data_IF_412668916934
#
_entry.id   IF_412668916934
#
_cell.length_a   1.000
_cell.length_b   1.000
_cell.length_c   1.000
_cell.angle_alpha   90.00
_cell.angle_beta   90.00
_cell.angle_gamma   90.00
#
_symmetry.space_group_name_H-M   'P 1'
#
loop_
_entity.id
_entity.type
_entity.pdbx_description
1 polymer ?
#
# COMPACT_ATOMS: atom_id res chain seq x y z
N UNK A 1 1.09 -13.03 -14.14
CA UNK A 1 0.05 -11.52 -14.06
C UNK A 1 1.08 -10.60 -14.07
N UNK A 2 0.54 -9.46 -14.80
CA UNK A 2 1.09 -8.39 -15.24
C UNK A 2 1.13 -7.60 -14.25
N UNK A 3 2.43 -6.67 -14.28
CA UNK A 3 2.35 -5.24 -13.12
C UNK A 3 1.10 -4.16 -13.85
N UNK A 4 0.93 -4.30 -14.63
CA UNK A 4 -0.62 -3.23 -14.79
C UNK A 4 -1.75 -4.09 -14.33
N UNK A 5 -2.06 -5.15 -13.74
CA UNK A 5 -3.07 -5.28 -12.51
C UNK A 5 -2.96 -5.01 -10.99
N UNK A 6 -1.70 -5.46 -10.90
CA UNK A 6 -1.70 -4.62 -9.49
C UNK A 6 -1.71 -3.05 -9.49
N UNK A 7 -1.35 -2.46 -10.58
CA UNK A 7 -1.48 -0.70 -10.63
C UNK A 7 -2.87 -0.04 -10.73
N UNK A 8 -3.69 -1.23 -11.41
CA UNK A 8 -5.03 -1.26 -11.32
C UNK A 8 -5.51 -1.48 -9.97
N UNK A 9 -5.37 -2.42 -8.87
CA UNK A 9 -5.76 -2.41 -8.23
C UNK A 9 -5.18 -1.20 -6.58
N UNK A 10 -4.22 -0.63 -6.73
CA UNK A 10 -3.45 0.18 -6.29
C UNK A 10 -4.63 1.83 -6.27
N UNK A 11 -5.45 1.79 -7.75
CA UNK A 11 -6.26 3.47 -7.71
C UNK A 11 -7.61 2.88 -7.13
N UNK A 12 -8.16 1.50 -6.40
CA UNK A 12 -9.29 1.67 -5.62
C UNK A 12 -8.75 2.53 -4.14
N UNK A 13 -7.86 2.81 -3.85
CA UNK A 13 -7.27 3.03 -2.47
C UNK A 13 -8.07 5.04 -3.06
N UNK A 14 -7.54 5.51 -4.22
CA UNK A 14 -8.52 6.55 -4.70
C UNK A 14 -9.85 6.52 -5.24
N UNK A 15 -10.22 5.13 -4.44
CA UNK A 15 -12.13 5.44 -4.58
C UNK A 15 -12.54 5.11 -3.16
N UNK A 16 -12.12 5.45 -2.24
CA UNK A 16 -11.89 4.86 -0.99
C UNK A 16 -11.53 3.68 -0.09
N UNK A 17 -10.89 2.72 -1.18
CA UNK A 17 -10.71 1.86 -0.60
C UNK A 17 -10.08 1.69 0.51
N UNK A 18 -10.05 0.79 1.50
CA UNK A 18 -8.74 0.84 2.91
C UNK A 18 -7.25 0.43 2.25
N UNK A 19 -6.22 0.88 1.98
CA UNK A 19 -5.08 0.48 1.94
C UNK A 19 -4.19 -0.95 2.30
N UNK A 20 -4.49 -1.16 3.42
CA UNK A 20 -4.66 -2.52 4.10
C UNK A 20 -5.22 -3.58 3.40
N UNK A 21 -6.43 -3.68 2.97
CA UNK A 21 -7.52 -4.25 2.38
C UNK A 21 -6.63 -4.45 0.53
N UNK A 22 -6.38 -3.33 -0.01
CA UNK A 22 -5.87 -3.21 -1.17
C UNK A 22 -4.62 -4.23 -1.40
N UNK A 23 -3.47 -3.41 -0.82
CA UNK A 23 -2.47 -4.16 -0.63
C UNK A 23 -2.31 -5.49 0.14
N UNK A 24 -3.13 -6.24 0.99
CA UNK A 24 -3.22 -7.43 1.51
C UNK A 24 -3.92 -8.08 -0.14
N UNK A 25 -4.80 -7.99 -0.57
CA UNK A 25 -5.42 -8.07 -2.20
C UNK A 25 -4.10 -8.51 -2.55
N UNK A 26 -3.21 -7.37 -3.37
CA UNK A 26 -2.08 -7.75 -3.96
C UNK A 26 -1.12 -8.41 -3.96
N UNK A 27 -1.10 -8.89 -2.63
CA UNK A 27 0.52 -9.76 -2.18
C UNK A 27 -0.33 -11.30 -1.91
N UNK A 28 -1.81 -11.69 -1.86
CA UNK A 28 -2.78 -12.97 -1.82
C UNK A 28 -2.50 -13.39 -3.38
N UNK A 29 -2.96 -12.03 -4.47
CA UNK A 29 -2.83 -12.64 -5.94
C UNK A 29 -1.54 -12.75 -6.54
N UNK A 30 -0.25 -12.26 -5.69
CA UNK A 30 0.81 -12.59 -6.12
C UNK A 30 1.82 -13.10 -4.57
N UNK A 31 1.65 -14.75 -4.63
CA UNK A 31 2.71 -15.13 -3.90
C UNK A 31 3.69 -14.56 -3.88
N UNK A 32 4.55 -14.23 -4.82
CA UNK A 32 5.98 -14.10 -5.13
C UNK A 32 6.72 -12.38 -4.83
N UNK A 33 5.52 -11.58 -4.72
CA UNK A 33 5.73 -10.25 -4.21
C UNK A 33 5.95 -10.28 -2.49
N UNK A 34 7.18 -9.73 -2.10
CA UNK A 34 7.21 -9.15 -0.78
C UNK A 34 6.61 -7.94 -0.43
N UNK A 35 6.74 -7.47 0.98
CA UNK A 35 6.81 -6.04 1.07
C UNK A 35 7.40 -4.88 0.53
N UNK A 36 8.79 -5.42 0.48
CA UNK A 36 9.50 -4.25 -0.47
C UNK A 36 9.56 -4.04 -1.65
N UNK A 37 9.30 -5.02 -2.52
CA UNK A 37 8.30 -4.92 -3.32
C UNK A 37 7.15 -3.98 -3.84
N UNK A 38 6.02 -4.54 -3.15
CA UNK A 38 5.19 -3.74 -3.18
C UNK A 38 5.05 -2.37 -2.35
N UNK A 39 6.01 -2.29 -1.83
CA UNK A 39 6.72 -0.72 -1.52
C UNK A 39 7.13 0.16 -2.65
N UNK A 40 7.64 -0.54 -3.42
CA UNK A 40 8.20 0.35 -4.24
C UNK A 40 7.04 0.39 -5.18
N UNK A 41 6.38 -0.11 -5.86
CA UNK A 41 4.85 -0.54 -6.72
C UNK A 41 4.35 0.42 -6.23
N UNK A 42 3.98 0.78 -4.88
CA UNK A 42 2.94 1.41 -4.45
C UNK A 42 3.51 3.03 -4.65
N UNK A 43 5.17 3.51 -4.41
CA UNK A 43 5.76 5.21 -4.63
C UNK A 43 5.68 4.93 -6.08
N UNK A 44 5.70 4.26 -7.13
CA UNK A 44 5.88 4.44 -8.64
C UNK A 44 4.56 4.99 -8.90
N UNK A 45 3.57 4.32 -8.44
CA UNK A 45 2.07 4.90 -8.67
C UNK A 45 1.71 5.95 -7.79
N UNK A 46 2.02 6.05 -7.03
CA UNK A 46 1.58 7.18 -5.83
C UNK A 46 2.93 8.48 -5.81
N UNK A 47 3.50 8.39 -6.93
CA UNK A 47 4.44 9.24 -7.18
C UNK A 47 4.59 10.99 -6.40
N UNK A 48 3.51 11.17 -5.72
CA UNK A 48 4.12 12.71 -5.16
C UNK A 48 3.95 11.83 -3.46
N UNK A 49 3.69 11.16 -3.01
CA UNK A 49 4.59 9.99 -2.03
C UNK A 49 6.13 10.80 -1.71
N UNK A 50 6.78 10.84 -0.50
CA UNK A 50 7.87 10.82 -0.14
C UNK A 50 8.53 9.18 0.47
N UNK A 51 9.50 9.11 0.61
CA UNK A 51 9.80 7.72 1.07
C UNK A 51 9.53 7.45 2.46
N UNK A 52 8.53 8.20 3.19
CA UNK A 52 8.18 8.52 5.27
C UNK A 52 7.18 6.64 4.50
N UNK A 53 6.42 7.06 3.41
CA UNK A 53 5.45 6.26 2.98
C UNK A 53 6.12 4.31 3.13
N UNK A 54 7.32 4.31 2.52
CA UNK A 54 8.07 2.67 2.65
C UNK A 54 8.29 2.22 4.51
N UNK A 55 8.58 2.97 5.18
CA UNK A 55 8.59 1.87 6.33
C UNK A 55 6.79 1.76 6.91
N UNK A 56 6.03 2.65 6.85
CA UNK A 56 4.29 1.69 6.62
C UNK A 56 4.29 0.92 6.13
N UNK A 57 5.07 0.69 5.19
CA UNK A 57 3.95 -0.44 3.98
C UNK A 57 5.19 -1.48 5.07
N UNK A 58 6.53 -1.60 5.22
CA UNK A 58 7.44 -2.27 5.83
C UNK A 58 7.07 -2.98 7.46
N UNK A 59 6.39 -1.94 7.85
CA UNK A 59 6.18 -2.39 9.54
C UNK A 59 4.76 -2.50 9.39
N UNK A 60 4.36 -2.72 8.57
CA UNK A 60 2.50 -3.02 8.64
C UNK A 60 2.45 -4.52 8.96
N UNK A 61 1.48 -4.98 9.57
CA UNK A 61 1.44 -6.61 10.13
C UNK A 61 0.31 -6.89 8.40
N UNK A 62 0.77 -7.81 7.64
CA UNK A 62 0.06 -8.46 6.38
C UNK A 62 -0.21 -9.53 6.80
N UNK A 63 -0.64 -9.86 5.55
CA UNK A 63 -0.91 -11.65 4.79
C UNK A 63 0.68 -12.15 5.14
N UNK A 64 1.35 -11.48 4.43
CA UNK A 64 2.83 -12.05 4.39
C UNK A 64 3.67 -11.91 5.69
N UNK A 65 2.94 -10.86 7.31
CA UNK A 65 3.57 -10.69 7.31
C UNK A 65 3.02 -10.31 9.30
N UNK A 66 3.31 -11.21 10.50
CA UNK A 66 2.23 -11.26 11.62
C UNK A 66 2.92 -9.94 12.68
N UNK A 67 3.74 -9.48 12.34
CA UNK A 67 4.47 -8.87 13.38
C UNK A 67 4.51 -7.15 12.76
N UNK A 68 3.78 -6.10 12.99
CA UNK A 68 3.62 -4.74 12.95
C UNK A 68 2.97 -4.09 13.86
N UNK A 69 2.47 -2.79 12.99
CA UNK A 69 1.23 -1.94 13.16
C UNK A 69 -0.23 -2.65 12.18
N UNK A 70 -1.40 -2.56 13.15
CA UNK A 70 -2.27 -2.89 12.64
C UNK A 70 -2.91 -2.52 11.09
N UNK A 71 -3.91 -2.89 10.39
CA UNK A 71 -4.41 -2.58 9.46
C UNK A 71 -4.95 -1.21 10.07
N UNK A 72 -5.94 -1.24 11.07
CA UNK A 72 -6.33 0.37 11.47
C UNK A 72 -5.51 1.47 11.04
N UNK A 73 -4.13 1.17 12.04
CA UNK A 73 -3.13 2.65 12.03
C UNK A 73 -1.98 2.48 10.95
N UNK A 74 -1.98 1.80 10.31
CA UNK A 74 -1.50 1.74 8.61
C UNK A 74 -2.13 2.55 7.76
N UNK A 75 -3.51 2.21 7.74
CA UNK A 75 -4.76 2.98 7.16
C UNK A 75 -4.79 4.19 7.22
N UNK A 76 -4.85 4.45 8.69
CA UNK A 76 -4.93 6.17 9.26
C UNK A 76 -3.62 6.66 8.73
N UNK A 77 -2.47 5.78 9.13
CA UNK A 77 -1.26 6.46 8.78
C UNK A 77 -1.13 7.58 7.54
N UNK A 78 -1.41 6.32 6.48
CA UNK A 78 -0.70 6.15 5.00
C UNK A 78 -1.94 7.34 4.09
N UNK A 79 -3.22 7.20 4.74
CA UNK A 79 -4.02 8.06 3.71
C UNK A 79 -3.75 9.43 4.44
N UNK A 80 -3.51 9.91 5.92
CA UNK A 80 -2.76 11.25 5.99
C UNK A 80 -1.67 11.54 5.25
N UNK A 81 -0.45 10.62 4.83
CA UNK A 81 0.76 11.26 4.32
C UNK A 81 0.21 11.27 2.75
N UNK A 82 -1.09 10.21 2.08
CA UNK A 82 -1.99 10.59 0.97
C UNK A 82 -2.11 11.96 0.51
N UNK A 83 -3.22 12.42 1.72
CA UNK A 83 -3.53 13.63 1.64
C UNK A 83 -2.76 14.61 2.12
N UNK A 84 -1.34 14.76 2.76
CA UNK A 84 -0.05 15.99 2.83
C UNK A 84 0.47 16.07 1.47
N UNK A 85 0.60 14.57 0.60
CA UNK A 85 1.42 14.80 -0.69
C UNK A 85 0.09 15.09 -2.05
N UNK A 86 -1.37 15.35 -1.41
CA UNK A 86 -2.28 15.84 -2.27
C UNK A 86 -3.06 15.24 -3.20
N UNK A 87 -3.12 13.84 -3.14
CA UNK A 87 -4.20 12.89 -3.06
C UNK A 87 -5.49 13.12 -2.54
N UNK A 88 -6.85 13.25 -3.25
CA UNK A 88 -7.99 12.86 -2.90
C UNK A 88 -8.26 11.39 -2.23
N UNK A 89 -8.33 10.78 -1.05
CA UNK A 89 -8.41 9.87 -0.33
C UNK A 89 -8.88 10.31 1.06
#
# INVERSE_FOLDING_TARGET
MSHSEDINQLKLILQGEKPSVVLNRILTTNPGLDKHDLASIFLEEFCLLDSKALPLIWHWKSIKSARGISDEQFDDSILVQMREAGYFV
#
